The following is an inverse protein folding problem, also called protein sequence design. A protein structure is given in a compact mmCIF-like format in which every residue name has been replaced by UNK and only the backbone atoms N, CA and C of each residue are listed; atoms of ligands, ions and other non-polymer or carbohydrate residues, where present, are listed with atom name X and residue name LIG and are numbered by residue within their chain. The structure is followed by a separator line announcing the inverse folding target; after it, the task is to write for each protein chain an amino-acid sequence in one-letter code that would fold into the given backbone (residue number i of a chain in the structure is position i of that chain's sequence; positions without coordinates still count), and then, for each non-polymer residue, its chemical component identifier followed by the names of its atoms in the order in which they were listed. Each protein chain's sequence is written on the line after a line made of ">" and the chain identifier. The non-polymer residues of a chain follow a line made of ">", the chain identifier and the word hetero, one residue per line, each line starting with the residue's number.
data_IF_413570339384
#
_entry.id   IF_413570339384
#
_cell.length_a   1.000
_cell.length_b   1.000
_cell.length_c   1.000
_cell.angle_alpha   90.00
_cell.angle_beta   90.00
_cell.angle_gamma   90.00
#
_symmetry.space_group_name_H-M   'P 1'
#
loop_
_entity.id
_entity.type
_entity.pdbx_description
1 polymer ?
#
# COMPACT_ATOMS: atom_id res chain seq x y z
N UNK A 1 -8.14 24.06 1.60
CA UNK A 1 -8.70 22.54 1.88
C UNK A 1 -7.27 22.46 2.39
N UNK A 2 -7.20 22.00 3.31
CA UNK A 2 -5.48 20.89 4.16
C UNK A 2 -6.03 19.44 3.81
N UNK A 3 -5.12 18.92 3.20
CA UNK A 3 -5.03 17.62 2.48
C UNK A 3 -4.20 16.70 3.28
N UNK A 4 -4.60 16.04 4.16
CA UNK A 4 -3.91 15.40 5.16
C UNK A 4 -4.06 13.49 4.97
N UNK A 5 -4.24 12.93 3.99
CA UNK A 5 -4.98 12.45 3.72
C UNK A 5 -4.50 11.44 2.60
N UNK A 6 -2.92 11.25 2.31
CA UNK A 6 -2.54 11.47 1.34
C UNK A 6 -2.28 9.42 1.00
N UNK A 7 -2.58 8.91 2.20
CA UNK A 7 -2.28 7.36 2.33
C UNK A 7 -3.48 6.84 1.85
N UNK A 8 -4.59 7.20 1.65
CA UNK A 8 -6.24 7.28 1.09
C UNK A 8 -5.80 6.88 -0.31
N UNK A 9 -5.78 8.32 -1.22
CA UNK A 9 -5.14 8.61 -2.65
C UNK A 9 -4.28 9.65 -2.43
N UNK A 10 -3.67 10.24 -3.67
CA UNK A 10 -2.43 11.22 -4.05
C UNK A 10 -3.49 12.14 -5.38
N UNK A 11 -3.09 13.72 -4.98
CA UNK A 11 -3.58 14.02 -6.27
C UNK A 11 -2.79 13.65 -7.47
N UNK A 12 -3.45 13.78 -8.54
CA UNK A 12 -2.20 13.35 -9.82
C UNK A 12 -1.35 14.62 -10.18
N UNK A 13 0.11 13.88 -9.83
CA UNK A 13 0.67 15.25 -10.47
C UNK A 13 0.70 15.61 -12.28
N UNK A 14 1.70 17.16 -12.53
CA UNK A 14 0.95 17.46 -13.78
C UNK A 14 1.50 16.48 -14.78
N UNK A 15 3.09 16.46 -14.44
CA UNK A 15 3.77 15.45 -15.13
C UNK A 15 2.15 13.85 -15.98
N UNK A 16 2.11 13.44 -14.96
CA UNK A 16 1.25 12.79 -15.05
C UNK A 16 -0.04 12.99 -15.54
N UNK A 17 -0.72 14.01 -15.54
CA UNK A 17 -1.69 14.04 -16.04
C UNK A 17 -1.78 14.78 -17.50
N UNK A 18 -0.49 15.62 -17.76
CA UNK A 18 0.29 15.45 -19.07
C UNK A 18 0.38 14.27 -20.36
N UNK A 19 1.07 13.44 -19.41
CA UNK A 19 1.47 11.95 -19.95
C UNK A 19 0.24 11.61 -20.53
N UNK A 20 -0.70 11.36 -19.23
CA UNK A 20 -2.37 10.76 -19.80
C UNK A 20 -2.74 11.48 -20.69
N UNK A 21 -2.95 12.20 -21.16
CA UNK A 21 -3.92 13.58 -22.06
C UNK A 21 -2.95 13.40 -23.18
N UNK A 22 -1.61 13.08 -23.04
CA UNK A 22 -0.51 12.92 -24.60
C UNK A 22 -1.20 11.79 -25.29
N UNK A 23 -1.17 10.60 -24.62
CA UNK A 23 -1.18 9.73 -24.62
C UNK A 23 -2.73 9.30 -25.85
N UNK A 24 -3.80 10.00 -24.29
CA UNK A 24 -4.73 9.78 -25.22
C UNK A 24 -5.22 10.17 -26.15
N UNK A 25 -4.54 11.84 -26.42
CA UNK A 25 -5.07 12.20 -27.84
C UNK A 25 -3.65 12.28 -28.74
N UNK A 26 -2.62 12.02 -28.59
CA UNK A 26 -2.35 11.50 -30.05
C UNK A 26 -1.40 10.63 -30.00
N UNK A 27 -1.37 9.91 -28.88
CA UNK A 27 -0.68 8.43 -28.40
C UNK A 27 -2.03 7.01 -28.66
N UNK A 28 -2.84 7.52 -29.11
CA UNK A 28 -4.11 6.54 -28.93
C UNK A 28 -3.95 5.24 -29.81
N UNK A 29 -3.28 4.76 -29.93
CA UNK A 29 -2.85 3.50 -30.97
C UNK A 29 -3.11 2.34 -29.92
N UNK A 30 -3.66 1.65 -30.60
CA UNK A 30 -3.37 0.01 -29.63
C UNK A 30 -2.33 -0.85 -29.68
N UNK A 31 -1.67 -1.17 -28.83
CA UNK A 31 -0.30 -1.82 -29.06
C UNK A 31 -0.28 -3.25 -29.22
N UNK A 32 -1.05 -3.65 -29.69
CA UNK A 32 -1.68 -5.03 -30.58
C UNK A 32 -1.89 -4.99 -31.92
N UNK A 33 -1.91 -3.86 -32.64
CA UNK A 33 -1.83 -3.61 -33.99
C UNK A 33 -0.39 -3.32 -34.83
N UNK A 34 -0.52 -4.36 -35.20
CA UNK A 34 0.80 -4.11 -36.53
C UNK A 34 1.23 -3.01 -37.37
N UNK A 35 0.46 -1.90 -37.56
CA UNK A 35 0.83 -0.61 -38.09
C UNK A 35 1.25 0.22 -37.42
N UNK A 36 1.85 1.29 -37.92
CA UNK A 36 2.55 2.09 -36.91
C UNK A 36 2.83 2.76 -35.94
N UNK A 37 1.42 3.10 -36.09
CA UNK A 37 0.68 4.45 -34.72
C UNK A 37 0.55 3.16 -33.66
N UNK A 38 0.44 1.75 -33.88
CA UNK A 38 -0.26 0.42 -32.58
C UNK A 38 1.54 0.21 -32.18
N UNK A 39 2.41 0.00 -33.35
CA UNK A 39 3.88 0.07 -32.74
C UNK A 39 4.56 1.10 -31.84
N UNK A 40 4.22 2.48 -32.28
CA UNK A 40 4.80 3.11 -31.93
C UNK A 40 3.60 3.19 -29.99
N UNK A 41 2.59 2.82 -29.99
CA UNK A 41 2.06 2.71 -28.65
C UNK A 41 2.54 1.69 -27.94
N UNK A 42 3.19 0.21 -28.59
CA UNK A 42 3.65 -0.42 -28.10
C UNK A 42 5.21 -0.09 -27.33
N UNK A 43 5.97 0.50 -28.42
CA UNK A 43 7.21 0.88 -27.82
C UNK A 43 7.69 1.77 -26.79
N UNK A 44 6.59 2.58 -26.77
CA UNK A 44 5.63 3.47 -25.48
C UNK A 44 5.82 2.94 -24.21
N UNK A 45 4.68 1.88 -24.43
CA UNK A 45 4.60 1.86 -23.46
C UNK A 45 5.53 0.63 -22.67
N UNK A 46 6.14 0.23 -23.27
CA UNK A 46 7.56 -0.48 -22.59
C UNK A 46 8.37 -0.06 -22.55
N UNK A 47 8.82 1.63 -22.97
CA UNK A 47 9.67 2.81 -22.28
C UNK A 47 9.14 2.77 -20.95
N UNK A 48 7.78 2.90 -20.63
CA UNK A 48 7.30 3.84 -19.58
C UNK A 48 7.51 2.21 -18.27
N UNK A 49 7.19 1.25 -18.62
CA UNK A 49 7.74 0.06 -18.19
C UNK A 49 9.17 -0.37 -17.45
N UNK A 50 9.84 0.24 -18.56
CA UNK A 50 11.08 0.00 -17.87
C UNK A 50 11.29 1.15 -17.01
N UNK A 51 10.82 2.61 -16.90
CA UNK A 51 10.97 3.53 -16.00
C UNK A 51 10.57 2.73 -14.16
N UNK A 52 9.09 2.51 -14.56
CA UNK A 52 8.59 2.02 -13.27
C UNK A 52 9.68 1.00 -12.75
N UNK A 53 10.34 -0.40 -13.99
CA UNK A 53 10.76 -1.32 -13.15
C UNK A 53 12.01 -1.26 -13.14
N UNK A 54 12.60 0.14 -13.67
CA UNK A 54 14.07 0.35 -12.64
C UNK A 54 13.86 1.53 -11.33
N UNK A 55 12.57 2.28 -11.52
CA UNK A 55 12.33 2.56 -9.43
C UNK A 55 12.35 1.31 -8.47
N UNK A 56 11.64 0.28 -9.09
CA UNK A 56 11.07 -0.68 -8.15
C UNK A 56 12.34 -1.50 -8.09
N UNK A 57 13.54 -1.38 -9.07
CA UNK A 57 14.64 -2.33 -8.79
C UNK A 57 14.79 -3.84 -9.20
N UNK A 58 13.64 -3.78 -10.31
CA UNK A 58 13.59 -4.98 -10.97
C UNK A 58 13.50 -4.69 -12.79
N UNK A 59 13.99 -6.47 -13.31
CA UNK A 59 13.95 -6.00 -14.68
C UNK A 59 12.45 -5.92 -15.19
N UNK A 60 12.53 -4.95 -16.57
CA UNK A 60 11.16 -4.57 -17.17
C UNK A 60 10.21 -5.69 -17.26
N UNK A 61 10.65 -6.94 -17.84
CA UNK A 61 10.10 -8.52 -17.92
C UNK A 61 9.57 -8.79 -16.80
N UNK A 62 9.50 -8.62 -15.26
CA UNK A 62 9.28 -8.89 -14.32
C UNK A 62 8.22 -8.34 -14.10
N UNK A 63 7.73 -7.19 -14.55
CA UNK A 63 7.06 -6.01 -14.34
C UNK A 63 5.54 -6.47 -15.20
N UNK A 64 4.21 -6.71 -14.34
CA UNK A 64 3.30 -7.01 -15.36
C UNK A 64 2.45 -5.80 -14.65
N UNK A 65 1.53 -4.88 -15.50
CA UNK A 65 0.73 -4.22 -15.36
C UNK A 65 -0.67 -5.09 -14.76
N UNK A 66 -1.57 -4.37 -14.11
CA UNK A 66 -2.72 -4.54 -12.86
C UNK A 66 -3.53 -3.19 -13.48
N UNK A 67 -5.01 -3.41 -13.18
CA UNK A 67 -5.81 -2.08 -13.05
C UNK A 67 -5.68 -1.48 -11.38
N UNK A 68 -5.48 -1.95 -10.56
CA UNK A 68 -5.07 -1.46 -9.11
C UNK A 68 -4.16 -2.38 -8.40
N UNK A 69 -3.43 -2.28 -6.88
CA UNK A 69 -3.23 -3.39 -5.64
C UNK A 69 -3.99 -4.23 -5.53
N UNK A 70 -5.39 -4.12 -5.24
CA UNK A 70 -6.42 -5.19 -5.03
C UNK A 70 -6.39 -6.26 -6.18
N UNK A 71 -6.07 -6.21 -7.43
CA UNK A 71 -5.88 -6.90 -8.45
C UNK A 71 -4.57 -7.75 -8.28
N UNK A 72 -3.45 -7.03 -7.81
CA UNK A 72 -2.38 -7.52 -7.95
C UNK A 72 -2.04 -8.82 -6.24
N UNK A 73 -2.68 -8.39 -5.31
CA UNK A 73 -2.67 -8.71 -4.29
C UNK A 73 -3.44 -9.94 -4.62
N UNK A 74 -4.40 -9.87 -5.19
CA UNK A 74 -5.98 -11.49 -5.40
C UNK A 74 -5.17 -12.17 -6.68
N UNK A 75 -4.14 -11.52 -7.47
CA UNK A 75 -3.57 -12.21 -8.43
C UNK A 75 -2.56 -13.05 -7.58
N UNK A 76 -1.22 -12.42 -6.75
CA UNK A 76 0.07 -13.00 -6.69
C UNK A 76 -0.88 -14.18 -5.25
N UNK A 77 -1.72 -14.04 -4.46
CA UNK A 77 -2.23 -15.28 -3.74
C UNK A 77 -2.43 -15.90 -4.17
N UNK A 78 -3.27 -15.86 -5.28
CA UNK A 78 -4.11 -17.11 -6.10
C UNK A 78 -3.00 -17.74 -6.39
N UNK A 79 -2.12 -17.37 -7.59
CA UNK A 79 -0.87 -17.75 -8.04
C UNK A 79 -0.05 -18.71 -7.14
N UNK A 80 0.23 -17.66 -6.29
CA UNK A 80 1.24 -18.47 -5.16
C UNK A 80 0.50 -20.22 -4.44
N UNK A 81 -0.60 -20.02 -4.61
CA UNK A 81 -1.46 -21.25 -3.84
C UNK A 81 -1.76 -21.88 -4.57
N UNK A 82 -1.78 -21.74 -6.10
CA UNK A 82 -2.14 -22.68 -7.00
C UNK A 82 -0.82 -23.26 -7.32
N UNK A 83 0.45 -22.60 -7.61
CA UNK A 83 1.64 -23.23 -7.76
C UNK A 83 1.82 -24.00 -7.01
N UNK A 84 2.11 -24.18 -5.30
CA UNK A 84 1.96 -25.06 -4.41
C UNK A 84 1.05 -26.10 -3.34
N UNK A 85 0.33 -25.63 -3.38
CA UNK A 85 -1.26 -26.91 -3.18
C UNK A 85 -0.95 -28.16 -3.19
N UNK A 86 0.04 -28.55 -3.71
CA UNK A 86 0.43 -29.89 -3.19
C UNK A 86 1.69 -29.70 -2.67
N UNK A 87 2.25 -28.95 -2.00
CA UNK A 87 3.51 -29.03 -0.99
C UNK A 87 3.03 -28.78 0.04
N UNK A 88 1.98 -28.36 0.59
CA UNK A 88 1.44 -27.72 1.73
C UNK A 88 0.04 -27.12 2.60
N UNK A 89 -0.62 -27.23 3.56
CA UNK A 89 -1.50 -26.29 3.27
C UNK A 89 -1.39 -24.70 3.91
N UNK A 90 -0.59 -24.57 4.66
CA UNK A 90 0.08 -23.26 5.43
C UNK A 90 -0.13 -22.01 4.83
N UNK A 91 -0.58 -21.26 5.19
CA UNK A 91 -1.02 -19.68 4.73
C UNK A 91 -0.17 -18.89 6.31
N UNK A 92 1.06 -17.52 5.82
CA UNK A 92 1.12 -16.91 6.99
C UNK A 92 0.60 -15.50 6.05
N UNK A 93 0.22 -14.87 7.32
CA UNK A 93 -0.01 -13.56 6.81
C UNK A 93 -0.22 -12.57 8.35
N UNK A 94 -0.60 -11.27 8.01
CA UNK A 94 -0.43 -10.24 9.99
C UNK A 94 -2.33 -10.00 9.65
N UNK A 95 -2.43 -9.59 10.50
CA UNK A 95 -3.99 -9.03 11.42
C UNK A 95 -4.12 -7.90 10.64
N UNK A 96 -2.79 -7.00 10.49
CA UNK A 96 -3.36 -5.62 9.38
C UNK A 96 -2.48 -5.52 8.26
N UNK A 97 -3.20 -6.41 7.20
CA UNK A 97 -3.09 -6.31 6.35
C UNK A 97 -4.42 -5.47 5.36
N UNK A 98 -4.10 -4.88 4.38
CA UNK A 98 -5.08 -4.38 3.41
C UNK A 98 -6.14 -5.43 3.26
N UNK A 99 -7.36 -4.94 3.13
CA UNK A 99 -8.65 -6.02 2.50
C UNK A 99 -8.37 -6.63 1.68
N UNK A 100 -7.27 -6.11 0.39
CA UNK A 100 -7.20 -6.75 -0.73
C UNK A 100 -5.85 -7.86 -0.64
N UNK A 101 -5.59 -7.99 0.56
CA UNK A 101 -4.71 -9.29 1.02
C UNK A 101 -5.77 -10.26 1.97
N UNK A 102 -6.27 -9.64 3.08
CA UNK A 102 -7.19 -9.96 3.79
C UNK A 102 -8.35 -11.29 3.07
N UNK A 103 -9.35 -10.20 2.25
CA UNK A 103 -10.25 -11.21 1.84
C UNK A 103 -9.68 -12.27 1.33
N UNK A 104 -8.92 -12.48 0.52
CA UNK A 104 -8.63 -13.45 -0.55
C UNK A 104 -8.24 -14.48 0.43
N UNK A 105 -7.63 -14.25 1.65
CA UNK A 105 -6.75 -15.11 2.48
C UNK A 105 -8.04 -15.96 3.36
N UNK A 106 -9.05 -15.11 3.74
CA UNK A 106 -10.06 -15.65 4.34
C UNK A 106 -10.84 -16.39 3.42
N UNK A 107 -10.78 -15.99 2.23
CA UNK A 107 -11.71 -17.41 1.20
C UNK A 107 -10.56 -18.21 0.98
N UNK A 108 -9.61 -18.23 0.88
CA UNK A 108 -8.56 -19.24 1.18
C UNK A 108 -8.62 -20.30 2.20
N UNK A 109 -9.19 -19.52 3.52
CA UNK A 109 -9.43 -20.21 4.10
C UNK A 109 -10.63 -21.32 4.76
N UNK A 110 -11.48 -20.37 4.03
CA UNK A 110 -12.87 -21.22 3.87
C UNK A 110 -12.72 -22.60 2.98
N UNK A 111 -11.51 -22.55 1.79
CA UNK A 111 -10.92 -23.34 1.31
C UNK A 111 -10.36 -24.51 1.65
N UNK A 112 -10.35 -24.40 2.70
CA UNK A 112 -9.88 -25.09 3.85
C UNK A 112 -8.06 -25.49 4.05
N UNK A 113 -7.52 -24.21 3.43
CA UNK A 113 -6.06 -23.67 3.73
C UNK A 113 -6.09 -23.41 5.41
N UNK A 114 -5.09 -23.59 6.13
CA UNK A 114 -4.79 -23.11 7.42
C UNK A 114 -3.96 -21.63 7.88
N UNK A 115 -4.49 -21.04 8.27
CA UNK A 115 -4.11 -19.72 8.10
C UNK A 115 -3.50 -18.72 9.40
N UNK A 116 -1.94 -18.81 9.53
CA UNK A 116 -1.62 -17.94 10.69
C UNK A 116 -1.27 -16.62 10.63
N UNK A 117 -2.56 -15.69 11.59
CA UNK A 117 -2.64 -14.19 11.39
C UNK A 117 -1.52 -13.60 12.60
N UNK A 118 -0.26 -13.39 12.17
CA UNK A 118 0.65 -12.36 12.74
C UNK A 118 -0.15 -11.24 13.30
N UNK A 119 -0.04 -11.45 14.80
CA UNK A 119 -0.19 -9.69 15.59
C UNK A 119 0.47 -8.92 15.75
N UNK A 120 0.11 -7.25 15.76
CA UNK A 120 1.48 -6.33 16.14
C UNK A 120 1.30 -6.45 17.37
N UNK A 121 2.44 -5.63 17.92
CA UNK A 121 2.23 -5.26 19.15
C UNK A 121 1.89 -3.54 19.07
N UNK A 122 2.16 -3.43 20.63
CA UNK A 122 0.86 -1.59 20.78
C UNK A 122 1.77 -0.90 19.82
N UNK A 123 3.01 -0.86 19.02
CA UNK A 123 3.00 0.29 18.25
C UNK A 123 2.74 0.15 16.88
N UNK A 124 2.19 -1.54 16.28
CA UNK A 124 1.93 -1.65 15.04
C UNK A 124 3.26 -2.34 14.37
N UNK A 125 4.05 -2.78 15.16
CA UNK A 125 5.23 -3.77 14.77
C UNK A 125 4.92 -5.01 14.56
N UNK A 126 5.27 -6.22 13.96
CA UNK A 126 5.92 -7.17 13.56
C UNK A 126 6.86 -7.65 14.41
N UNK A 127 7.03 -8.81 15.39
CA UNK A 127 8.17 -9.18 15.87
C UNK A 127 8.93 -9.74 14.62
N UNK A 128 10.04 -10.04 14.41
CA UNK A 128 10.79 -10.44 13.51
C UNK A 128 11.05 -12.33 14.40
N UNK A 129 10.88 -12.80 15.17
CA UNK A 129 10.87 -13.81 15.79
C UNK A 129 9.91 -14.53 16.35
N UNK A 130 8.61 -13.98 15.74
CA UNK A 130 7.48 -14.64 16.24
C UNK A 130 7.38 -14.81 14.15
N UNK A 131 7.90 -14.00 13.23
CA UNK A 131 7.40 -14.70 11.98
C UNK A 131 8.52 -15.51 11.56
N UNK A 132 9.51 -16.32 12.05
CA UNK A 132 10.17 -17.38 12.10
C UNK A 132 9.47 -18.29 12.64
N UNK A 133 8.90 -17.78 14.05
CA UNK A 133 8.19 -19.17 14.54
C UNK A 133 7.20 -19.81 13.77
N UNK A 134 6.45 -18.81 13.66
CA UNK A 134 5.28 -19.29 12.31
C UNK A 134 5.38 -19.90 11.20
N UNK A 135 6.66 -19.52 10.46
CA UNK A 135 6.86 -20.69 9.22
C UNK A 135 6.76 -21.38 9.66
N UNK A 136 6.15 -22.61 8.96
CA UNK A 136 6.47 -24.19 8.64
C UNK A 136 6.85 -24.69 7.69
N UNK A 137 6.90 -25.86 7.75
CA UNK A 137 7.61 -26.79 6.71
C UNK A 137 6.39 -26.74 5.80
N UNK A 138 5.37 -27.17 5.82
CA UNK A 138 4.44 -26.88 5.11
C UNK A 138 3.42 -25.37 4.67
N UNK A 139 4.01 -24.44 5.13
CA UNK A 139 4.09 -23.22 4.21
C UNK A 139 3.95 -23.10 3.54
N UNK A 140 2.87 -22.62 2.50
CA UNK A 140 3.32 -22.70 0.88
C UNK A 140 2.66 -21.08 0.41
N UNK A 141 2.69 -20.36 1.01
CA UNK A 141 2.27 -18.91 0.96
C UNK A 141 3.02 -18.20 2.20
N UNK A 142 3.59 -16.50 2.04
CA UNK A 142 3.97 -15.94 2.96
C UNK A 142 3.48 -14.55 2.83
N UNK A 143 2.33 -14.14 2.92
CA UNK A 143 2.20 -12.49 2.77
C UNK A 143 1.71 -11.41 3.82
N UNK A 144 3.08 -10.57 3.41
CA UNK A 144 3.05 -9.30 4.14
C UNK A 144 3.42 -8.09 3.64
N UNK A 145 2.38 -7.08 4.17
CA UNK A 145 2.30 -5.62 3.48
C UNK A 145 3.98 -5.61 3.99
N UNK A 146 4.57 -4.27 3.26
CA UNK A 146 5.86 -3.36 3.19
C UNK A 146 5.78 -2.46 4.27
N UNK A 147 5.05 -1.90 4.09
CA UNK A 147 3.97 -0.59 5.26
C UNK A 147 2.76 -0.43 5.46
N UNK A 148 2.73 -0.56 6.95
CA UNK A 148 1.23 -0.27 6.96
C UNK A 148 0.25 0.79 7.00
N UNK A 149 -0.62 0.64 6.00
CA UNK A 149 -1.31 1.73 5.60
C UNK A 149 -2.06 2.68 6.83
N UNK A 150 -2.29 2.29 7.94
CA UNK A 150 -2.73 3.09 8.81
C UNK A 150 -2.18 3.89 9.85
N UNK A 151 -0.56 2.85 10.61
CA UNK A 151 0.48 3.47 11.26
C UNK A 151 1.45 3.50 10.70
N UNK A 152 1.66 3.12 9.43
CA UNK A 152 3.02 3.37 8.97
C UNK A 152 4.09 2.43 9.70
N UNK A 153 4.03 1.65 10.10
CA UNK A 153 5.34 1.07 10.15
C UNK A 153 5.63 0.22 9.08
N UNK A 154 6.91 -0.01 9.38
CA UNK A 154 7.41 -0.72 8.08
C UNK A 154 7.63 -2.83 8.59
N UNK A 155 7.06 -3.33 7.97
CA UNK A 155 6.42 -5.06 8.39
C UNK A 155 8.25 -5.65 8.21
N UNK A 156 8.23 -6.89 9.01
CA UNK A 156 9.51 -7.46 8.54
C UNK A 156 9.76 -8.52 7.68
N UNK A 157 9.73 -8.83 6.52
CA UNK A 157 9.47 -8.90 5.16
C UNK A 157 10.47 -9.93 5.26
N UNK A 158 11.75 -8.99 4.98
CA UNK A 158 13.02 -9.95 5.04
C UNK A 158 13.47 -11.21 6.27
N UNK A 159 12.72 -10.82 6.99
CA UNK A 159 13.00 -12.21 8.09
C UNK A 159 11.73 -13.18 7.79
N UNK A 160 10.65 -12.50 6.97
CA UNK A 160 9.86 -13.64 6.44
C UNK A 160 10.20 -14.76 5.27
N UNK A 161 11.19 -14.32 4.02
CA UNK A 161 12.12 -14.69 3.70
C UNK A 161 13.04 -15.46 4.29
N UNK A 162 13.65 -15.22 5.00
CA UNK A 162 14.89 -15.67 6.03
C UNK A 162 14.12 -16.90 6.39
N UNK A 163 13.24 -16.65 7.14
CA UNK A 163 12.71 -18.09 8.09
C UNK A 163 12.22 -19.13 7.04
N UNK A 164 11.61 -18.43 5.63
CA UNK A 164 11.23 -19.76 4.42
C UNK A 164 12.47 -20.54 4.35
N UNK A 165 13.63 -20.03 3.33
CA UNK A 165 14.91 -20.55 3.63
C UNK A 165 15.41 -21.41 4.70
N UNK A 166 15.21 -21.32 6.32
CA UNK A 166 15.28 -21.62 6.73
C UNK A 166 14.97 -23.06 7.52
N UNK A 167 13.39 -22.89 7.52
CA UNK A 167 12.51 -24.06 7.67
C UNK A 167 12.71 -25.01 6.36
N UNK A 168 12.84 -24.60 5.15
CA UNK A 168 12.82 -25.36 3.45
C UNK A 168 11.44 -25.66 3.48
N UNK A 169 10.71 -24.58 3.63
CA UNK A 169 9.00 -24.44 3.07
C UNK A 169 9.07 -24.14 1.84
N UNK A 170 7.95 -24.31 0.54
CA UNK A 170 7.59 -24.33 -0.23
C UNK A 170 6.79 -22.67 -0.65
N UNK A 171 6.88 -22.70 0.63
CA UNK A 171 6.36 -20.88 0.78
C UNK A 171 6.45 -19.97 -0.77
N UNK A 172 5.75 -19.16 -1.43
CA UNK A 172 6.45 -17.81 -1.98
C UNK A 172 5.67 -16.95 -0.95
N UNK A 173 6.53 -15.96 -0.80
CA UNK A 173 7.13 -14.52 -0.48
C UNK A 173 6.13 -13.19 -1.48
N UNK A 174 4.87 -13.23 -0.87
CA UNK A 174 4.12 -11.69 -1.27
C UNK A 174 4.76 -11.20 -0.24
N UNK A 175 4.58 -9.03 -1.17
CA UNK A 175 4.50 -7.98 -0.15
C UNK A 175 3.58 -7.54 -1.34
N UNK A 176 2.63 -6.56 -0.42
CA UNK A 176 1.80 -5.56 -0.53
C UNK A 176 2.95 -4.51 -0.31
N UNK A 177 3.34 -3.60 -1.70
CA UNK A 177 4.66 -2.64 -1.25
C UNK A 177 3.45 -1.15 -1.63
N UNK A 178 2.46 -1.17 -2.02
CA UNK A 178 1.48 -0.41 -1.83
C UNK A 178 1.91 0.95 -1.50
N UNK A 179 1.82 1.24 0.07
CA UNK A 179 2.14 2.21 0.81
C UNK A 179 3.87 2.54 0.68
N UNK A 180 4.76 1.24 0.15
CA UNK A 180 6.21 1.41 0.48
C UNK A 180 6.78 1.88 -0.87
N UNK A 181 6.13 2.08 -2.10
CA UNK A 181 6.99 1.97 -3.74
C UNK A 181 6.98 3.61 -3.45
N UNK A 182 8.42 3.89 -3.80
CA UNK A 182 9.23 5.32 -3.62
C UNK A 182 9.32 6.07 -2.29
N UNK A 183 8.37 5.53 -1.39
CA UNK A 183 8.59 6.29 0.00
C UNK A 183 9.15 5.92 1.19
N UNK A 184 9.78 4.41 0.71
CA UNK A 184 10.76 3.76 1.81
C UNK A 184 12.20 3.30 0.57
N UNK A 185 12.99 2.74 0.93
CA UNK A 185 13.92 2.37 0.18
C UNK A 185 14.00 0.65 0.39
N UNK A 186 13.56 -0.22 -0.70
CA UNK A 186 13.75 -1.33 -1.07
C UNK A 186 13.83 -1.98 -2.50
N UNK A 187 14.36 -3.15 -2.58
CA UNK A 187 14.18 -3.72 -4.01
C UNK A 187 13.51 -5.27 -3.68
N UNK A 188 12.71 -6.05 -4.51
CA UNK A 188 12.11 -7.36 -4.66
C UNK A 188 13.59 -8.08 -3.94
N UNK A 189 14.71 -8.05 -4.72
CA UNK A 189 15.56 -9.01 -4.52
C UNK A 189 16.28 -8.96 -2.85
N UNK A 190 16.16 -7.23 -2.45
CA UNK A 190 16.40 -7.29 -0.73
C UNK A 190 15.87 -7.62 0.27
N UNK A 191 14.34 -7.70 -0.08
CA UNK A 191 13.19 -8.28 0.15
C UNK A 191 13.12 -9.91 0.24
N UNK A 192 13.77 -10.09 -0.89
CA UNK A 192 13.83 -11.81 -1.26
C UNK A 192 12.16 -12.00 -1.47
N UNK A 193 11.69 -11.25 -1.95
CA UNK A 193 10.31 -11.37 -2.60
C UNK A 193 10.32 -12.38 -3.68
N UNK A 194 9.44 -12.87 -4.07
CA UNK A 194 8.93 -13.74 -5.22
C UNK A 194 7.87 -12.89 -6.19
N UNK A 195 7.09 -12.19 -4.98
CA UNK A 195 5.71 -11.16 -5.77
C UNK A 195 5.75 -9.98 -4.56
N UNK A 196 5.53 -8.85 -5.80
CA UNK A 196 5.25 -7.48 -5.01
C UNK A 196 4.47 -6.40 -5.55
N UNK A 197 3.41 -6.56 -4.90
CA UNK A 197 1.87 -5.37 -5.67
C UNK A 197 2.73 -4.00 -5.02
N UNK A 198 2.36 -3.34 -6.37
CA UNK A 198 2.61 -1.47 -5.88
C UNK A 198 1.18 -1.07 -6.97
N UNK A 199 1.33 0.63 -7.03
CA UNK A 199 0.17 0.90 -7.47
C UNK A 199 0.28 2.57 -7.55
N UNK A 200 -0.55 2.92 -8.62
CA UNK A 200 0.16 4.31 -9.09
C UNK A 200 -0.39 5.53 -8.26
N UNK A 201 -2.17 5.12 -7.67
CA UNK A 201 -2.75 6.47 -7.66
C UNK A 201 -1.99 6.83 -5.52
N UNK A 202 -1.03 6.23 -5.03
CA UNK A 202 -0.11 6.40 -4.01
C UNK A 202 1.05 7.22 -4.30
N UNK A 203 1.38 7.19 -5.46
CA UNK A 203 2.61 7.79 -5.95
C UNK A 203 2.10 9.20 -6.39
N UNK A 204 0.97 9.92 -7.16
CA UNK A 204 1.04 10.86 -7.29
C UNK A 204 0.51 10.37 -9.39
N UNK A 205 0.21 9.30 -9.27
CA UNK A 205 -0.18 8.78 -10.51
C UNK A 205 -1.76 8.75 -10.47
N UNK A 206 -2.49 8.56 -11.97
CA UNK A 206 -4.06 8.21 -11.70
C UNK A 206 -4.31 6.91 -10.70
N UNK A 207 -5.61 6.98 -10.88
CA UNK A 207 -6.27 5.41 -10.51
C UNK A 207 -6.57 4.68 -11.74
N UNK A 208 -6.59 3.64 -11.21
CA UNK A 208 -6.88 2.42 -12.44
C UNK A 208 -5.65 1.77 -13.21
N UNK A 209 -4.30 1.84 -12.56
CA UNK A 209 -2.90 1.77 -12.77
C UNK A 209 -2.22 1.21 -11.51
N UNK A 210 -1.72 -0.39 -11.75
CA UNK A 210 -1.30 -0.79 -10.38
C UNK A 210 0.06 -1.93 -11.47
N UNK A 211 1.01 -2.12 -10.55
CA UNK A 211 2.07 -3.55 -11.68
C UNK A 211 2.03 -4.44 -10.15
N UNK A 212 2.34 -5.99 -10.79
CA UNK A 212 2.61 -6.91 -9.70
C UNK A 212 4.22 -7.32 -10.34
N UNK A 213 5.27 -6.79 -9.58
CA UNK A 213 6.35 -7.71 -9.54
C UNK A 213 6.23 -9.27 -9.66
N UNK A 214 6.79 -9.77 -10.55
CA UNK A 214 7.14 -11.67 -10.62
C UNK A 214 8.47 -11.86 -10.80
N UNK A 215 9.14 -12.50 -10.03
CA UNK A 215 10.27 -13.50 -9.78
C UNK A 215 10.70 -14.00 -11.31
N UNK A 216 11.12 -13.80 -12.22
CA UNK A 216 11.41 -14.21 -12.91
C UNK A 216 11.70 -15.78 -13.48
N UNK A 217 11.62 -16.44 -12.36
CA UNK A 217 11.47 -18.13 -12.73
C UNK A 217 10.20 -18.31 -12.83
N UNK A 218 8.91 -17.62 -12.05
CA UNK A 218 8.02 -17.35 -12.03
C UNK A 218 7.07 -17.31 -12.92
N UNK A 219 7.16 -15.96 -13.77
CA UNK A 219 6.63 -16.05 -15.01
C UNK A 219 5.94 -17.40 -16.09
N UNK A 220 6.70 -18.24 -16.02
CA UNK A 220 6.45 -18.99 -17.05
C UNK A 220 5.05 -20.05 -16.63
N UNK A 221 5.22 -20.02 -15.00
CA UNK A 221 4.31 -20.92 -13.96
C UNK A 221 3.06 -20.19 -13.91
N UNK A 222 2.98 -18.78 -13.71
CA UNK A 222 2.01 -18.60 -13.05
C UNK A 222 0.85 -18.46 -14.01
N UNK A 223 -0.16 -18.89 -13.76
CA UNK A 223 -1.58 -18.61 -14.47
C UNK A 223 -2.26 -17.16 -14.30
N UNK A 224 -2.46 -16.95 -15.77
CA UNK A 224 -3.66 -15.74 -15.39
C UNK A 224 -4.57 -15.34 -14.24
N UNK A 225 -4.83 -14.15 -13.83
CA UNK A 225 -5.86 -14.08 -13.09
C UNK A 225 -7.85 -14.46 -14.08
N UNK A 226 -7.13 -13.30 -14.99
CA UNK A 226 -8.19 -13.05 -16.20
C UNK A 226 -7.92 -14.18 -17.16
N UNK A 227 -9.00 -14.82 -17.52
CA UNK A 227 -8.80 -15.02 -19.01
C UNK A 227 -8.92 -14.38 -20.27
N UNK A 228 -8.65 -14.21 -21.49
CA UNK A 228 -8.51 -13.49 -22.24
C UNK A 228 -7.34 -13.66 -23.52
N UNK A 229 -7.22 -12.38 -24.23
CA UNK A 229 -6.09 -12.06 -25.51
C UNK A 229 -4.75 -12.44 -24.78
N UNK A 230 -3.21 -12.00 -25.67
CA UNK A 230 -1.97 -12.09 -25.57
C UNK A 230 -1.55 -11.03 -24.57
N UNK A 231 -2.36 -9.96 -24.34
CA UNK A 231 -1.78 -8.44 -23.62
C UNK A 231 -0.88 -9.40 -22.30
N UNK A 232 0.12 -8.67 -22.03
CA UNK A 232 0.90 -8.78 -21.06
C UNK A 232 1.61 -10.48 -21.14
N UNK A 233 1.83 -10.64 -22.43
CA UNK A 233 2.45 -11.83 -22.37
C UNK A 233 1.54 -13.20 -22.29
N UNK A 234 0.14 -12.74 -22.25
CA UNK A 234 -0.61 -13.87 -21.95
C UNK A 234 -0.94 -13.80 -20.41
N UNK A 235 -0.61 -12.83 -19.84
CA UNK A 235 -0.32 -12.72 -18.15
C UNK A 235 -1.43 -12.31 -17.77
N UNK A 236 -2.13 -10.78 -18.23
CA UNK A 236 -3.49 -9.72 -17.83
C UNK A 236 -3.81 -9.18 -19.29
N UNK A 237 -4.53 -10.44 -19.65
CA UNK A 237 -5.87 -9.91 -21.01
C UNK A 237 -6.18 -8.50 -20.40
N UNK A 238 -6.64 -8.06 -21.42
CA UNK A 238 -7.15 -6.86 -21.95
C UNK A 238 -6.48 -5.74 -22.68
N UNK A 239 -6.91 -4.81 -23.59
CA UNK A 239 -6.52 -3.60 -23.86
C UNK A 239 -5.62 -2.95 -22.71
N UNK A 240 -4.07 -2.85 -23.21
CA UNK A 240 -3.64 -2.21 -21.92
C UNK A 240 -4.11 -0.75 -22.26
N UNK A 241 -4.15 -0.14 -20.76
CA UNK A 241 -4.42 1.43 -20.58
C UNK A 241 -3.40 2.22 -20.46
N UNK A 242 -2.56 2.48 -21.91
CA UNK A 242 -1.47 3.39 -22.15
C UNK A 242 -1.41 4.69 -21.90
N UNK A 243 -2.65 5.40 -21.64
CA UNK A 243 -3.22 6.40 -20.87
C UNK A 243 -2.58 6.21 -19.22
N UNK A 244 -2.89 5.34 -18.52
CA UNK A 244 -2.91 5.14 -17.48
C UNK A 244 -1.03 4.84 -17.22
N UNK A 245 -0.62 3.94 -17.84
CA UNK A 245 0.78 3.20 -17.98
C UNK A 245 1.77 4.53 -17.93
N UNK A 246 1.62 5.36 -18.82
CA UNK A 246 2.34 6.80 -19.43
C UNK A 246 2.41 7.83 -17.86
N UNK A 247 1.07 7.59 -17.63
CA UNK A 247 0.74 8.40 -16.62
C UNK A 247 1.96 8.08 -15.37
N UNK A 248 1.78 6.59 -14.94
CA UNK A 248 2.27 6.33 -13.92
C UNK A 248 4.22 6.22 -13.95
N UNK A 249 4.38 6.21 -15.06
CA UNK A 249 5.37 6.07 -15.45
C UNK A 249 6.03 7.82 -15.07
N UNK A 250 5.81 8.62 -15.23
CA UNK A 250 5.60 10.36 -15.63
C UNK A 250 5.76 10.52 -14.22
N UNK A 251 4.75 9.72 -13.67
CA UNK A 251 4.63 10.00 -12.01
C UNK A 251 5.87 9.66 -11.17
N UNK A 252 6.30 8.49 -11.73
CA UNK A 252 7.62 7.93 -11.04
C UNK A 252 8.90 8.98 -11.45
N UNK A 253 8.97 9.23 -13.04
CA UNK A 253 10.16 10.35 -13.26
C UNK A 253 10.27 11.74 -11.87
N UNK A 254 8.93 12.49 -11.58
CA UNK A 254 8.18 13.62 -11.21
C UNK A 254 8.82 13.41 -9.98
N UNK A 255 9.34 11.48 -9.36
CA UNK A 255 9.07 11.53 -8.03
C UNK A 255 10.70 11.80 -7.31
N UNK A 256 10.63 13.32 -6.90
CA UNK A 256 11.87 13.98 -6.39
C UNK A 256 12.97 13.28 -5.43
N UNK A 257 14.38 13.39 -5.71
CA UNK A 257 15.04 12.71 -5.02
C UNK A 257 14.73 13.13 -3.00
N UNK A 258 14.36 14.75 -3.00
CA UNK A 258 14.27 14.86 -1.66
C UNK A 258 12.72 14.85 -1.34
N UNK A 259 12.09 14.34 -1.96
CA UNK A 259 10.83 14.63 -1.42
C UNK A 259 10.13 13.33 -0.24
N UNK A 260 10.74 12.53 0.17
CA UNK A 260 10.94 11.45 1.64
C UNK A 260 11.53 12.37 2.68
N UNK A 261 12.30 13.68 2.65
CA UNK A 261 12.66 14.11 3.99
C UNK A 261 12.04 14.96 4.08
N UNK A 262 11.39 16.02 2.94
CA UNK A 262 10.49 16.74 3.09
C UNK A 262 9.10 16.54 3.77
N UNK A 263 8.74 14.96 3.26
CA UNK A 263 7.62 14.66 3.88
C UNK A 263 7.92 14.16 5.72
N UNK A 264 9.26 13.82 5.68
CA UNK A 264 9.58 13.09 7.04
C UNK A 264 9.89 14.59 8.20
N UNK A 265 10.19 15.42 7.21
CA UNK A 265 10.44 16.84 8.12
C UNK A 265 8.88 17.29 8.67
N UNK A 266 8.11 17.41 7.53
CA UNK A 266 6.50 18.05 7.69
C UNK A 266 5.76 17.27 9.34
N UNK A 267 6.11 15.47 9.07
CA UNK A 267 5.67 14.60 9.57
C UNK A 267 6.29 14.60 11.24
N UNK A 268 7.49 14.54 11.39
CA UNK A 268 8.29 15.01 12.59
C UNK A 268 7.46 16.28 12.82
N UNK A 269 7.57 17.38 12.86
CA UNK A 269 6.83 18.66 13.02
C UNK A 269 5.65 18.22 13.33
N UNK A 270 4.48 17.62 12.96
CA UNK A 270 3.29 16.84 13.25
C UNK A 270 3.30 16.36 14.53
N UNK A 271 4.35 15.44 14.81
CA UNK A 271 4.48 14.58 16.04
C UNK A 271 4.55 15.37 16.77
N UNK A 272 5.54 16.55 17.02
CA UNK A 272 5.55 17.29 17.91
C UNK A 272 4.41 18.11 18.39
N UNK A 273 3.87 18.71 17.17
CA UNK A 273 2.59 20.02 17.60
C UNK A 273 1.70 19.01 18.02
N UNK A 274 0.86 17.87 17.15
CA UNK A 274 0.06 17.09 17.87
C UNK A 274 0.22 16.07 19.63
N UNK A 275 1.21 15.81 19.65
CA UNK A 275 1.74 15.30 21.02
C UNK A 275 1.46 15.97 22.58
N UNK A 276 1.92 17.55 22.04
CA UNK A 276 1.85 18.51 23.05
C UNK A 276 0.18 18.99 23.32
N UNK A 277 -0.83 18.43 22.64
CA UNK A 277 -2.18 18.84 22.93
C UNK A 277 -2.61 17.87 23.83
N UNK A 278 -2.88 18.67 24.85
CA UNK A 278 -3.79 17.86 26.20
C UNK A 278 -4.69 16.84 25.96
N UNK A 279 -4.95 15.59 25.32
CA UNK A 279 -5.95 14.28 25.33
C UNK A 279 -5.70 14.12 23.84
N UNK A 280 -4.51 14.47 23.54
CA UNK A 280 -4.30 13.81 22.13
C UNK A 280 -3.03 12.42 22.76
N UNK A 281 -3.74 11.01 21.69
CA UNK A 281 -2.84 10.20 22.14
C UNK A 281 -1.60 9.66 20.97
N UNK A 282 -0.20 9.63 21.09
CA UNK A 282 0.26 9.20 20.04
C UNK A 282 -0.02 7.90 19.67
N UNK A 283 -0.75 7.34 18.73
CA UNK A 283 -0.62 5.74 18.45
C UNK A 283 0.68 5.05 17.96
N UNK A 284 1.26 5.77 16.91
CA UNK A 284 2.35 5.38 16.26
C UNK A 284 2.79 6.83 15.25
N UNK A 285 4.33 7.02 15.25
CA UNK A 285 4.91 7.91 14.42
C UNK A 285 5.15 6.74 13.43
N UNK A 286 5.07 5.86 13.24
CA UNK A 286 5.36 4.91 11.83
C UNK A 286 6.59 5.30 11.68
N UNK A 287 7.29 4.21 11.36
CA UNK A 287 8.68 4.01 10.00
C UNK A 287 8.54 4.98 9.00
N UNK A 288 7.72 5.17 8.29
CA UNK A 288 7.47 5.14 6.79
C UNK A 288 7.81 7.09 6.72
N UNK A 289 8.11 7.68 6.13
CA UNK A 289 7.66 9.08 6.20
C UNK A 289 6.22 9.83 6.30
N UNK A 290 5.72 9.32 5.58
CA UNK A 290 4.19 9.78 5.45
C UNK A 290 3.05 9.55 5.84
N UNK A 291 2.80 8.55 7.36
CA UNK A 291 1.86 8.21 7.86
C UNK A 291 2.11 8.67 9.57
N UNK A 292 1.19 8.47 9.89
CA UNK A 292 0.94 9.49 11.74
C UNK A 292 -0.55 8.84 11.91
N UNK A 293 -0.34 8.12 13.13
CA UNK A 293 -1.74 7.70 14.03
C UNK A 293 -1.69 7.86 15.19
N UNK A 294 -2.36 9.16 15.41
CA UNK A 294 -2.92 9.53 16.79
C UNK A 294 -4.36 9.56 17.02
N UNK A 295 -4.76 10.08 18.70
CA UNK A 295 -6.03 9.18 18.97
C UNK A 295 -6.68 10.35 19.85
N UNK A 296 -7.74 10.47 19.65
CA UNK A 296 -8.66 11.22 20.49
C UNK A 296 -9.57 10.56 21.51
N UNK A 297 -9.56 10.06 22.91
CA UNK A 297 -10.07 8.72 23.25
C UNK A 297 -11.34 8.71 23.82
N UNK A 298 -11.45 10.37 24.32
CA UNK A 298 -12.83 10.48 24.29
C UNK A 298 -14.07 10.82 23.20
N UNK A 299 -12.94 10.57 21.63
CA UNK A 299 -14.02 11.16 20.05
C UNK A 299 -14.26 9.92 19.61
N UNK A 300 -15.27 9.44 18.90
CA UNK A 300 -15.24 8.71 17.86
C UNK A 300 -14.36 9.06 16.89
N UNK A 301 -13.68 7.95 16.05
CA UNK A 301 -12.54 8.53 15.10
C UNK A 301 -13.33 8.94 13.99
N UNK A 302 -14.57 8.44 13.53
CA UNK A 302 -15.26 9.03 12.81
C UNK A 302 -16.25 10.21 12.99
N UNK A 303 -16.41 10.83 14.23
CA UNK A 303 -17.23 11.84 14.25
C UNK A 303 -15.67 13.26 14.44
N UNK A 304 -14.66 12.67 14.72
CA UNK A 304 -13.32 13.88 14.51
C UNK A 304 -13.39 14.00 12.76
N UNK A 305 -13.46 12.63 11.77
CA UNK A 305 -13.29 13.23 10.47
C UNK A 305 -13.93 13.86 9.88
N UNK A 306 -15.30 13.60 10.29
CA UNK A 306 -16.86 14.63 9.88
C UNK A 306 -16.70 16.05 10.47
N UNK A 307 -16.60 16.23 11.73
CA UNK A 307 -16.04 17.56 12.02
C UNK A 307 -14.76 18.46 11.72
N UNK A 308 -13.63 17.71 11.44
CA UNK A 308 -12.26 18.47 10.64
C UNK A 308 -12.71 18.08 9.44
N UNK A 309 -13.70 17.64 8.32
CA UNK A 309 -14.20 17.68 7.10
C UNK A 309 -14.89 18.91 6.77
N UNK A 310 -15.59 19.18 7.80
CA UNK A 310 -16.92 19.67 7.78
C UNK A 310 -15.53 21.68 7.84
N UNK A 311 -14.41 21.74 8.52
CA UNK A 311 -13.60 22.52 8.33
C UNK A 311 -12.38 22.61 7.20
N UNK A 312 -12.76 21.85 6.49
CA UNK A 312 -12.06 21.51 5.01
C UNK A 312 -10.99 21.11 5.17
N UNK A 313 -10.49 20.18 6.31
CA UNK A 313 -9.58 19.24 7.28
C UNK A 313 -9.37 18.12 6.23
N UNK A 314 -8.96 17.20 5.71
CA UNK A 314 -8.96 15.86 5.05
C UNK A 314 -8.12 15.24 6.15
N UNK A 315 -8.84 13.71 7.00
CA UNK A 315 -7.87 12.92 7.36
C UNK A 315 -8.72 12.04 7.25
N UNK A 316 -8.13 10.31 7.87
CA UNK A 316 -9.06 9.39 8.33
C UNK A 316 -9.22 8.87 9.33
N UNK A 317 -10.11 8.18 9.56
CA UNK A 317 -10.33 7.43 10.83
C UNK A 317 -10.00 5.37 10.62
N UNK A 318 -9.28 5.37 9.64
CA UNK A 318 -8.79 4.38 8.68
C UNK A 318 -9.45 3.39 7.69
N UNK A 319 -10.14 2.62 8.38
CA UNK A 319 -10.46 1.61 6.90
C UNK A 319 -11.87 2.25 7.04
N UNK A 320 -12.72 3.40 5.82
CA UNK A 320 -13.84 4.18 5.65
C UNK A 320 -15.21 2.73 5.75
N UNK A 321 -15.04 1.74 5.70
CA UNK A 321 -16.21 0.68 5.24
C UNK A 321 -16.81 0.20 6.79
N UNK A 322 -16.38 0.63 7.88
CA UNK A 322 -16.72 -0.09 9.22
C UNK A 322 -17.57 1.21 9.99
N UNK A 323 -19.09 1.17 9.98
CA UNK A 323 -19.52 2.61 10.61
C UNK A 323 -19.44 2.38 11.66
N UNK A 324 -18.71 3.22 12.90
CA UNK A 324 -18.65 3.46 13.99
C UNK A 324 -17.93 2.64 14.70
N UNK A 325 -17.31 1.56 14.09
CA UNK A 325 -16.38 0.86 15.11
C UNK A 325 -14.39 1.19 14.64
N UNK A 326 -13.31 0.83 15.42
CA UNK A 326 -12.47 1.18 15.35
C UNK A 326 -11.64 0.09 13.63
N UNK A 327 -10.78 0.61 13.08
CA UNK A 327 -10.66 -0.81 11.75
C UNK A 327 -10.03 -1.82 13.00
N UNK A 328 -10.07 -2.87 11.33
CA UNK A 328 -9.24 -4.18 12.02
C UNK A 328 -7.82 -4.12 12.41
N UNK A 329 -7.13 -3.19 11.90
CA UNK A 329 -5.99 -2.67 12.16
C UNK A 329 -5.43 -2.13 13.47
N UNK A 330 -6.35 -1.37 13.79
CA UNK A 330 -6.42 -0.65 15.44
C UNK A 330 -6.90 -1.89 16.36
N UNK A 331 -7.99 -2.47 15.96
CA UNK A 331 -8.60 -3.84 16.52
C UNK A 331 -7.12 -5.02 16.90
N UNK A 332 -6.45 -5.09 16.09
CA UNK A 332 -5.22 -5.82 16.14
C UNK A 332 -4.44 -6.00 16.96
N UNK A 333 -4.29 -4.39 17.10
CA UNK A 333 -3.25 -3.76 18.07
C UNK A 333 -3.43 -3.97 19.88
N UNK A 334 -2.82 -4.34 20.69
CA UNK A 334 -2.95 -4.60 21.77
C UNK A 334 -3.11 -2.76 22.50
N UNK A 335 -3.98 -2.30 22.20
CA UNK A 335 -4.42 -1.27 22.75
C UNK A 335 -5.78 -0.83 23.54
N UNK A 336 -6.03 0.26 24.53
CA UNK A 336 -7.14 0.34 25.13
C UNK A 336 -8.48 0.53 24.32
N UNK A 337 -9.69 0.22 24.85
CA UNK A 337 -10.83 0.17 23.45
C UNK A 337 -11.17 1.67 23.55
N UNK A 338 -10.57 2.84 24.26
CA UNK A 338 -11.13 4.27 24.34
C UNK A 338 -9.95 4.65 22.86
N UNK A 339 -8.49 4.41 23.16
CA UNK A 339 -7.55 4.67 21.95
C UNK A 339 -8.08 4.10 20.75
N UNK A 340 -8.49 2.86 20.53
CA UNK A 340 -8.85 2.35 19.37
C UNK A 340 -10.16 3.31 18.86
N UNK A 341 -10.96 3.48 19.61
CA UNK A 341 -12.08 4.32 18.97
C UNK A 341 -11.78 5.71 18.48
N UNK A 342 -10.84 6.05 19.34
CA UNK A 342 -10.71 7.97 18.84
C UNK A 342 -9.79 7.80 17.87
N UNK A 343 -9.09 6.59 17.16
CA UNK A 343 -8.24 6.66 16.19
C UNK A 343 -8.27 7.68 15.27
N UNK A 344 -7.68 8.33 14.92
CA UNK A 344 -7.34 9.16 13.42
C UNK A 344 -5.99 8.75 12.71
N UNK A 345 -6.06 8.59 11.47
CA UNK A 345 -4.81 8.60 10.47
C UNK A 345 -4.22 9.61 9.76
N UNK A 346 -3.29 10.59 9.81
CA UNK A 346 -2.68 11.64 9.29
C UNK A 346 -1.98 11.23 8.26
N UNK A 347 -1.56 11.50 7.00
CA UNK A 347 -0.68 11.16 5.79
C UNK A 347 -0.85 12.59 4.90
N UNK A 348 0.87 12.21 4.90
CA UNK A 348 1.37 14.07 4.20
C UNK A 348 1.74 13.16 2.59
N UNK A 349 2.54 14.09 1.73
CA UNK A 349 2.55 14.37 0.56
C UNK A 349 3.48 14.86 0.30
N UNK A 350 4.33 15.06 -1.04
CA UNK A 350 5.23 16.30 -1.16
C UNK A 350 4.66 17.91 -1.01
N UNK A 351 3.61 17.85 -0.96
CA UNK A 351 3.01 19.37 -0.75
C UNK A 351 2.92 19.39 0.51
N UNK A 352 2.45 18.56 1.19
CA UNK A 352 1.93 19.26 2.65
C UNK A 352 2.76 19.82 3.05
N UNK A 353 2.24 20.74 4.27
CA UNK A 353 3.33 22.03 4.84
C UNK A 353 3.21 22.12 6.52
N UNK A 354 4.18 22.63 6.99
CA UNK A 354 3.93 22.93 8.78
C UNK A 354 2.45 23.54 8.89
N UNK A 355 1.97 24.51 7.95
CA UNK A 355 0.93 25.35 8.14
C UNK A 355 -0.14 24.60 8.08
N UNK A 356 -0.19 23.61 7.34
CA UNK A 356 -1.34 22.51 7.17
C UNK A 356 -1.23 22.10 8.66
N UNK A 357 -0.58 21.23 9.14
CA UNK A 357 -0.30 20.54 11.01
C UNK A 357 -0.75 21.80 11.80
N UNK A 358 -0.12 22.80 11.32
CA UNK A 358 -1.07 24.23 12.46
C UNK A 358 -2.66 24.19 12.30
N UNK A 359 -2.60 24.29 11.50
CA UNK A 359 -4.15 24.53 11.21
C UNK A 359 -5.06 23.24 11.90
N UNK A 360 -4.47 22.03 11.80
CA UNK A 360 -5.13 21.32 12.13
C UNK A 360 -5.08 21.11 13.76
N UNK A 361 -3.53 21.12 14.18
CA UNK A 361 -3.71 21.23 15.67
C UNK A 361 -4.18 22.22 16.48
N UNK A 362 -4.78 23.56 15.65
CA UNK A 362 -5.39 24.53 16.24
C UNK A 362 -7.15 23.70 16.30
N UNK A 363 -7.48 22.93 15.26
CA UNK A 363 -9.02 22.39 15.47
C UNK A 363 -9.01 21.58 16.46
N UNK A 364 -8.01 20.63 16.51
CA UNK A 364 -7.89 19.19 17.50
C UNK A 364 -7.82 20.15 19.18
N UNK A 365 -6.68 21.22 19.27
CA UNK A 365 -7.15 21.69 20.58
C UNK A 365 -8.68 22.41 20.69
N UNK A 366 -8.96 23.04 20.16
CA UNK A 366 -10.37 23.86 20.23
C UNK A 366 -11.11 22.61 20.38
N UNK A 367 -11.60 21.73 19.91
CA UNK A 367 -12.19 20.10 20.17
C UNK A 367 -12.19 19.52 21.63
N UNK A 368 -10.25 19.52 21.93
CA UNK A 368 -10.60 19.10 23.28
C UNK A 368 -10.86 20.11 24.47
N UNK A 369 -11.05 21.50 24.23
CA UNK A 369 -11.62 22.55 25.07
C UNK A 369 -12.81 22.49 25.17
N UNK A 370 -13.54 22.74 24.09
CA UNK A 370 -14.93 22.51 24.01
C UNK A 370 -15.67 21.35 24.94
N UNK A 371 -15.08 20.19 24.84
CA UNK A 371 -15.15 19.37 25.99
C UNK A 371 -15.19 19.38 27.29
N UNK A 372 -13.82 20.04 27.48
CA UNK A 372 -13.73 20.98 29.03
C UNK A 372 -14.66 21.73 29.72
N UNK A 373 -15.60 22.65 28.77
CA UNK A 373 -16.60 23.00 29.05
C UNK A 373 -17.66 22.69 29.74
N UNK A 374 -17.67 21.63 29.20
CA UNK A 374 -19.35 20.53 29.29
C UNK A 374 -19.03 19.54 29.98
N UNK A 375 -18.08 19.10 30.93
CA UNK A 375 -18.05 18.52 32.47
C UNK A 375 -17.51 19.42 33.15
#
# INVERSE_FOLDING_TARGET
>A
MTYLDHAATTPVCHEAAKAAFEAMTGGFGNPSSQYPLGREAARRREADRAVIAAALGCAPGELVFTSCGTEGDNWALRAAVELNRRKGSHILTTAMEHDGVLQPVKALEKEGFQVTYLKPDKTGHIDPEAVREAVRRDTILVSMMLVNNEVGTILPVRAAHEAIREKGAPALLHTDAVQGFLKVPFTPKELGADLVTICGHKVRAPKGIGGLYVRKELLSKLKPLLLGGGQENGLRPGTEPTAQIAAFAAAVEAWGPDFNDRIRSVKDYAVQALSAIEGVTLISSGDAPHILAISLPDFSGQTLVEALGGQEVCVSSGSACHRGKPSHVFEAMPLPQKVKYGAIRISFGPESTREEVDRLAGLLRHICEKKSLLF
#
